data_IF_196268054915
#
_entry.id   IF_196268054915
#
_cell.length_a   1.000
_cell.length_b   1.000
_cell.length_c   1.000
_cell.angle_alpha   90.00
_cell.angle_beta   90.00
_cell.angle_gamma   90.00
#
_symmetry.space_group_name_H-M   'P 1'
#
loop_
_entity.id
_entity.type
_entity.pdbx_description
1 polymer ?
#
# COMPACT_ATOMS: atom_id res chain seq x y z
N UNK A 1 8.95 10.20 19.28
CA UNK A 1 7.72 9.35 19.85
C UNK A 1 7.80 8.65 19.29
N UNK A 2 7.95 7.90 17.90
CA UNK A 2 7.30 7.19 16.98
C UNK A 2 6.38 6.09 17.56
N UNK A 3 5.30 6.22 16.94
CA UNK A 3 4.17 5.00 17.40
C UNK A 3 4.78 3.98 17.27
N UNK A 4 5.31 3.11 17.66
CA UNK A 4 5.80 1.55 17.66
C UNK A 4 4.21 0.47 17.45
N UNK A 5 3.81 0.94 16.10
CA UNK A 5 2.94 -0.10 15.84
C UNK A 5 3.34 -1.40 16.50
N UNK A 6 3.22 -2.07 17.32
CA UNK A 6 3.03 -4.03 17.34
C UNK A 6 2.45 -4.22 16.76
N UNK A 7 2.74 -4.06 15.27
CA UNK A 7 2.06 -5.28 14.78
C UNK A 7 1.63 -6.16 15.29
N UNK A 8 0.71 -7.13 14.78
CA UNK A 8 0.27 -8.59 15.14
C UNK A 8 1.23 -9.25 14.46
N UNK A 9 2.48 -9.63 15.09
CA UNK A 9 3.45 -10.59 14.53
C UNK A 9 3.72 -11.82 15.09
N UNK A 10 2.82 -12.50 15.07
CA UNK A 10 3.30 -13.59 15.68
C UNK A 10 2.64 -14.76 15.37
N UNK A 11 3.95 -15.93 14.97
CA UNK A 11 3.53 -16.70 14.16
C UNK A 11 2.80 -17.63 14.94
N UNK A 12 2.59 -17.88 15.94
CA UNK A 12 0.96 -18.78 16.53
C UNK A 12 0.01 -18.48 15.74
N UNK A 13 0.33 -17.84 14.44
CA UNK A 13 -1.55 -17.51 14.09
C UNK A 13 -1.32 -18.62 13.51
N UNK A 14 -0.12 -19.46 12.55
CA UNK A 14 -0.18 -20.60 11.68
C UNK A 14 -0.67 -21.86 11.98
N UNK A 15 -1.20 -21.67 13.76
CA UNK A 15 -1.69 -22.99 14.37
C UNK A 15 -3.41 -22.81 13.48
N UNK A 16 -3.76 -22.15 13.35
CA UNK A 16 -5.42 -21.95 13.24
C UNK A 16 -5.23 -21.52 11.61
N UNK A 17 -4.18 -20.82 11.16
CA UNK A 17 -4.27 -20.63 9.11
C UNK A 17 -3.29 -21.37 8.86
N UNK A 18 -3.82 -22.86 8.54
CA UNK A 18 -3.41 -24.17 8.19
C UNK A 18 -3.38 -24.02 6.32
N UNK A 19 -4.00 -23.58 6.01
CA UNK A 19 -4.36 -23.65 4.73
C UNK A 19 -4.05 -22.56 3.51
N UNK A 20 -2.91 -21.58 3.03
CA UNK A 20 -3.06 -20.10 2.54
C UNK A 20 -2.36 -20.22 1.18
N UNK A 21 -3.09 -19.49 0.54
CA UNK A 21 -2.80 -19.21 -0.61
C UNK A 21 -2.01 -18.08 -0.92
N UNK A 22 -1.56 -17.50 -1.64
CA UNK A 22 -0.86 -16.63 -1.96
C UNK A 22 -2.18 -15.81 -3.19
N UNK A 23 -2.08 -13.97 -2.60
CA UNK A 23 -3.18 -13.10 -3.39
C UNK A 23 -2.33 -12.01 -3.75
N UNK A 24 -1.65 -11.58 -3.32
CA UNK A 24 -0.89 -10.48 -3.88
C UNK A 24 0.63 -10.75 -3.63
N UNK A 25 1.37 -10.47 -4.53
CA UNK A 25 2.66 -10.33 -4.80
C UNK A 25 3.48 -9.05 -5.28
N UNK A 26 4.77 -8.50 -4.97
CA UNK A 26 5.39 -7.76 -5.62
C UNK A 26 5.75 -8.66 -6.60
N UNK A 27 5.81 -8.04 -8.18
CA UNK A 27 6.24 -8.21 -9.39
C UNK A 27 7.88 -9.31 -9.03
N UNK A 28 7.99 -10.25 -9.23
CA UNK A 28 9.16 -11.09 -8.96
C UNK A 28 9.14 -12.28 -9.41
N UNK A 29 10.30 -12.58 -10.23
CA UNK A 29 10.78 -13.85 -11.24
C UNK A 29 9.41 -15.00 -10.98
N UNK A 30 8.46 -15.38 -11.70
CA UNK A 30 8.07 -16.86 -12.85
C UNK A 30 7.63 -18.03 -11.31
N UNK A 31 8.07 -17.48 -10.43
CA UNK A 31 8.40 -18.74 -8.88
C UNK A 31 7.93 -18.34 -7.49
N UNK A 32 7.41 -17.71 -7.49
CA UNK A 32 6.74 -17.02 -6.05
C UNK A 32 6.01 -18.59 -5.93
N UNK A 33 6.14 -18.27 -3.80
CA UNK A 33 5.43 -19.48 -3.70
C UNK A 33 3.83 -19.15 -3.28
N UNK A 34 3.17 -20.22 -4.20
CA UNK A 34 1.31 -19.58 -5.09
C UNK A 34 0.75 -20.53 -3.42
N UNK A 35 1.01 -21.34 -2.76
CA UNK A 35 0.34 -21.94 -1.62
C UNK A 35 1.45 -22.46 -0.47
N UNK A 36 0.52 -22.03 0.81
CA UNK A 36 1.89 -22.88 2.25
C UNK A 36 0.50 -23.55 2.45
N UNK A 37 0.82 -25.07 3.31
CA UNK A 37 -0.22 -25.60 3.77
C UNK A 37 0.75 -26.26 5.13
N UNK A 38 0.14 -25.47 6.32
CA UNK A 38 0.73 -25.91 7.98
C UNK A 38 0.21 -26.93 8.36
N UNK A 39 1.23 -28.06 8.96
CA UNK A 39 0.71 -29.26 8.85
C UNK A 39 0.98 -28.87 10.68
N UNK A 40 1.89 -28.75 11.16
CA UNK A 40 1.88 -28.29 12.67
C UNK A 40 2.92 -27.02 12.56
N UNK A 41 2.73 -26.37 13.96
CA UNK A 41 3.51 -25.58 14.42
C UNK A 41 4.10 -25.59 15.70
N UNK A 42 5.27 -25.37 16.05
CA UNK A 42 5.95 -25.93 17.55
C UNK A 42 6.71 -24.70 17.99
N UNK A 43 5.96 -24.27 18.92
CA UNK A 43 6.62 -22.84 19.61
C UNK A 43 8.12 -23.08 20.10
N UNK A 44 7.98 -24.13 21.09
CA UNK A 44 9.43 -24.38 21.70
C UNK A 44 10.34 -24.89 21.05
N UNK A 45 9.88 -25.84 20.19
CA UNK A 45 11.12 -25.77 19.16
C UNK A 45 11.49 -25.04 17.75
N UNK A 46 10.94 -24.14 17.76
CA UNK A 46 10.74 -22.64 17.10
C UNK A 46 10.82 -23.64 15.28
N UNK A 47 9.93 -24.30 15.43
CA UNK A 47 9.60 -25.00 14.12
C UNK A 47 8.40 -25.38 13.54
N UNK A 48 8.15 -24.88 12.32
CA UNK A 48 7.22 -25.55 11.66
C UNK A 48 7.06 -26.17 10.13
N UNK A 49 6.58 -27.41 10.58
CA UNK A 49 5.99 -28.18 9.31
C UNK A 49 5.35 -27.95 8.06
N UNK A 50 5.11 -27.86 6.56
CA UNK A 50 4.20 -26.97 6.22
C UNK A 50 4.65 -27.81 4.81
N UNK A 51 4.40 -28.09 4.04
CA UNK A 51 4.04 -28.02 2.58
C UNK A 51 4.11 -26.98 1.86
N UNK A 52 4.96 -26.41 0.74
CA UNK A 52 5.00 -25.42 0.04
C UNK A 52 5.06 -25.97 -1.22
N UNK A 53 4.09 -24.98 -2.39
CA UNK A 53 3.55 -24.89 -3.55
C UNK A 53 4.45 -23.73 -4.43
N UNK A 54 4.38 -24.11 -5.23
CA UNK A 54 5.65 -22.90 -6.04
C UNK A 54 4.84 -22.70 -7.27
N UNK A 55 4.87 -21.52 -7.74
CA UNK A 55 3.98 -21.17 -8.99
C UNK A 55 5.30 -21.87 -10.15
N UNK A 56 5.02 -22.86 -11.58
CA UNK A 56 6.02 -22.96 -12.45
C UNK A 56 5.75 -21.99 -13.40
N UNK A 57 6.69 -22.68 -14.65
CA UNK A 57 6.86 -21.52 -15.47
C UNK A 57 5.44 -21.13 -16.34
N UNK A 58 4.38 -22.69 -16.57
CA UNK A 58 3.26 -21.73 -17.22
C UNK A 58 1.92 -21.32 -16.07
N UNK A 59 2.12 -20.84 -14.84
CA UNK A 59 1.34 -20.24 -14.21
C UNK A 59 1.02 -20.98 -12.78
N UNK A 60 0.89 -22.32 -12.89
CA UNK A 60 0.06 -23.15 -12.29
C UNK A 60 0.88 -23.20 -10.93
N UNK A 61 -0.07 -23.76 -9.76
CA UNK A 61 0.23 -23.74 -8.91
C UNK A 61 0.98 -25.37 -8.26
N UNK A 62 2.17 -25.66 -8.20
CA UNK A 62 2.65 -26.95 -8.15
C UNK A 62 3.15 -27.56 -6.97
N UNK A 63 2.70 -28.45 -6.34
CA UNK A 63 3.85 -28.83 -4.68
C UNK A 63 4.90 -29.07 -5.04
N UNK A 64 5.81 -28.89 -3.77
CA UNK A 64 7.49 -28.98 -4.03
C UNK A 64 7.35 -30.38 -3.38
N UNK A 65 7.96 -32.07 -4.02
CA UNK A 65 7.74 -33.15 -3.85
C UNK A 65 8.55 -33.62 -2.49
N UNK A 66 8.47 -32.56 -1.83
CA UNK A 66 8.75 -32.76 -0.52
C UNK A 66 8.21 -31.54 0.88
N UNK A 67 7.69 -32.42 1.84
CA UNK A 67 7.79 -31.71 2.92
C UNK A 67 8.41 -30.44 3.80
N UNK A 68 8.52 -29.34 4.23
CA UNK A 68 9.64 -28.73 4.45
C UNK A 68 9.01 -28.49 6.29
N UNK A 69 10.09 -28.59 6.50
CA UNK A 69 10.55 -28.41 8.28
C UNK A 69 11.35 -26.96 8.23
N UNK A 70 10.60 -25.86 8.49
CA UNK A 70 11.67 -24.84 8.29
C UNK A 70 11.72 -23.90 9.59
N UNK A 71 12.17 -23.12 9.80
CA UNK A 71 12.69 -22.70 11.21
C UNK A 71 12.06 -20.96 11.30
N UNK A 72 11.14 -21.20 12.86
CA UNK A 72 10.65 -19.82 13.10
C UNK A 72 11.62 -19.40 14.18
N UNK A 73 12.04 -18.20 13.31
CA UNK A 73 13.06 -17.08 14.33
C UNK A 73 12.36 -15.72 15.17
N UNK A 74 13.10 -15.47 16.55
CA UNK A 74 12.34 -14.53 16.81
C UNK A 74 13.14 -12.98 16.62
N UNK A 75 12.13 -12.23 16.53
CA UNK A 75 12.45 -10.76 16.35
C UNK A 75 13.60 -10.28 17.47
N UNK A 76 14.81 -9.50 16.97
CA UNK A 76 16.08 -9.61 18.07
C UNK A 76 15.33 -8.21 18.82
N UNK A 77 14.49 -7.26 18.60
CA UNK A 77 13.95 -6.26 19.12
C UNK A 77 12.84 -7.05 20.12
N UNK A 78 11.51 -7.05 19.14
CA UNK A 78 10.41 -7.61 20.17
C UNK A 78 10.64 -9.00 20.94
N UNK A 79 11.48 -10.00 20.63
CA UNK A 79 11.48 -11.13 20.90
C UNK A 79 10.14 -12.11 20.93
N UNK A 80 9.46 -11.49 19.69
CA UNK A 80 8.66 -12.61 19.29
C UNK A 80 8.80 -13.16 17.91
N UNK A 81 8.47 -14.78 18.11
CA UNK A 81 8.31 -15.28 17.17
C UNK A 81 7.78 -14.94 16.16
N UNK A 82 8.12 -14.57 15.05
CA UNK A 82 7.50 -13.40 13.83
C UNK A 82 8.71 -13.80 12.71
N UNK A 83 9.72 -14.37 12.03
CA UNK A 83 10.38 -15.03 11.20
C UNK A 83 10.28 -16.28 10.86
N UNK A 84 9.89 -16.79 9.82
CA UNK A 84 10.10 -17.56 8.95
C UNK A 84 11.53 -18.01 8.47
N UNK A 85 12.40 -18.92 8.57
CA UNK A 85 13.64 -19.55 7.16
C UNK A 85 12.64 -19.70 6.38
N UNK A 86 12.30 -19.58 5.34
CA UNK A 86 11.95 -20.74 3.94
C UNK A 86 12.72 -20.89 3.23
N UNK A 87 12.98 -21.81 2.39
CA UNK A 87 13.80 -22.35 1.18
C UNK A 87 12.99 -21.24 0.26
N UNK A 88 13.19 -20.69 -0.61
CA UNK A 88 12.99 -19.77 -1.97
C UNK A 88 13.64 -21.13 -3.09
N UNK A 89 13.12 -21.15 -4.20
CA UNK A 89 13.58 -21.79 -5.91
C UNK A 89 13.98 -20.53 -6.59
N UNK A 90 14.92 -20.53 -6.65
CA UNK A 90 15.64 -19.47 -7.56
C UNK A 90 16.34 -20.00 -8.28
N UNK A 91 17.22 -19.30 -9.65
CA UNK A 91 17.76 -20.11 -10.66
C UNK A 91 16.05 -20.01 -12.35
N UNK A 92 16.88 -20.08 -13.18
CA UNK A 92 15.86 -20.32 -14.35
C UNK A 92 16.23 -21.67 -14.70
N UNK A 93 17.96 -21.22 -15.12
CA UNK A 93 17.75 -22.81 -16.30
C UNK A 93 18.39 -23.81 -15.05
N UNK A 94 19.21 -23.65 -13.76
CA UNK A 94 19.28 -24.80 -12.99
C UNK A 94 19.13 -24.21 -11.45
N UNK A 95 17.79 -24.85 -11.33
CA UNK A 95 16.57 -24.56 -10.13
C UNK A 95 17.76 -25.16 -9.09
N UNK A 96 18.10 -24.10 -7.68
CA UNK A 96 18.41 -24.09 -6.65
C UNK A 96 17.48 -23.34 -5.74
N UNK A 97 17.98 -23.82 -4.22
CA UNK A 97 17.07 -23.60 -2.93
C UNK A 97 17.69 -22.26 -2.10
N UNK A 98 17.91 -21.84 -2.08
CA UNK A 98 18.10 -20.59 -0.82
C UNK A 98 17.21 -20.37 0.38
N UNK A 99 17.55 -20.31 1.18
CA UNK A 99 17.32 -19.78 2.82
C UNK A 99 16.52 -18.05 2.59
N UNK A 100 16.06 -17.82 2.64
CA UNK A 100 15.06 -16.24 3.55
C UNK A 100 14.63 -16.19 4.50
N UNK A 101 14.92 -15.01 5.55
CA UNK A 101 13.99 -14.75 6.62
C UNK A 101 13.27 -14.34 6.34
N UNK A 102 11.74 -14.56 5.82
CA UNK A 102 10.43 -14.12 5.92
C UNK A 102 9.85 -13.41 7.29
N UNK A 103 9.91 -12.30 7.41
CA UNK A 103 8.93 -11.73 8.52
C UNK A 103 7.75 -11.82 8.27
N UNK A 104 7.08 -11.87 9.46
CA UNK A 104 5.65 -11.41 9.26
C UNK A 104 5.07 -10.02 9.61
N UNK A 105 4.88 -9.21 8.86
CA UNK A 105 4.19 -7.84 8.98
C UNK A 105 2.88 -7.77 9.71
N UNK A 106 2.40 -8.47 9.55
CA UNK A 106 0.76 -8.07 9.92
C UNK A 106 -0.25 -9.54 9.75
N UNK A 107 -0.87 -9.60 10.18
CA UNK A 107 -1.80 -10.44 9.99
C UNK A 107 -2.62 -10.10 10.66
N UNK A 108 -4.15 -10.84 10.45
CA UNK A 108 -5.79 -10.21 11.51
C UNK A 108 -6.21 -11.61 11.93
N UNK A 109 -5.07 -12.58 12.19
CA UNK A 109 -5.40 -13.88 12.93
C UNK A 109 -6.60 -14.30 12.05
N UNK A 110 -6.99 -14.62 11.27
CA UNK A 110 -8.64 -15.12 11.00
C UNK A 110 -7.85 -15.26 9.34
N UNK A 111 -8.51 -14.00 8.48
CA UNK A 111 -8.44 -14.32 7.21
C UNK A 111 -7.13 -14.36 6.28
N UNK A 112 -6.05 -13.65 6.53
CA UNK A 112 -4.79 -12.99 5.75
C UNK A 112 -3.51 -12.61 6.88
N UNK A 113 -2.61 -12.96 5.95
CA UNK A 113 -1.29 -12.64 6.42
C UNK A 113 -0.38 -11.93 5.46
N UNK A 114 0.70 -10.94 6.05
CA UNK A 114 1.22 -10.56 4.91
C UNK A 114 3.11 -10.81 5.51
N UNK A 115 3.71 -11.66 4.81
CA UNK A 115 4.99 -11.99 4.43
C UNK A 115 6.04 -10.87 3.66
N UNK A 116 7.15 -9.79 4.79
CA UNK A 116 8.22 -9.30 4.22
C UNK A 116 9.71 -10.41 3.97
N UNK A 117 10.09 -9.81 2.92
CA UNK A 117 11.20 -11.19 2.59
C UNK A 117 12.46 -9.88 2.05
N UNK A 118 13.62 -10.07 2.72
CA UNK A 118 14.49 -9.26 2.32
C UNK A 118 15.58 -9.85 1.63
N UNK A 119 15.27 -9.85 -0.03
CA UNK A 119 16.61 -10.33 -0.49
C UNK A 119 17.80 -9.80 -1.46
N UNK A 120 18.94 -10.46 -0.62
CA UNK A 120 20.26 -9.54 -0.30
C UNK A 120 20.91 -9.26 -1.44
N UNK A 121 20.65 -9.60 -2.53
CA UNK A 121 21.34 -9.22 -3.47
C UNK A 121 20.99 -7.56 -3.96
N UNK A 122 19.43 -7.51 -3.51
CA UNK A 122 18.75 -5.66 -4.33
C UNK A 122 18.74 -4.74 -3.27
N UNK A 123 18.33 -4.90 -2.20
CA UNK A 123 17.90 -4.25 -1.43
C UNK A 123 16.83 -3.69 -2.09
N UNK A 124 15.96 -4.80 -2.00
CA UNK A 124 14.47 -4.95 -2.03
C UNK A 124 13.49 -5.97 -1.36
N UNK A 125 12.60 -5.14 -0.64
CA UNK A 125 11.82 -5.67 -0.09
C UNK A 125 10.97 -6.24 -0.60
N UNK A 126 10.56 -8.03 -0.55
CA UNK A 126 9.66 -9.04 -1.43
C UNK A 126 8.87 -8.87 -0.20
N UNK A 127 7.20 -7.97 -1.02
CA UNK A 127 5.88 -8.66 -0.02
C UNK A 127 5.32 -9.86 -0.81
N UNK A 128 4.79 -10.79 0.08
CA UNK A 128 3.66 -11.56 -0.29
C UNK A 128 2.53 -11.66 0.86
N UNK A 129 1.20 -11.34 0.05
CA UNK A 129 -0.28 -11.66 0.97
C UNK A 129 -0.89 -12.96 0.55
N UNK A 130 -0.67 -13.37 1.64
CA UNK A 130 -1.54 -14.99 1.76
C UNK A 130 -2.88 -14.64 2.53
N UNK A 131 -3.82 -15.78 2.13
CA UNK A 131 -5.36 -15.71 2.19
C UNK A 131 -5.24 -16.90 2.72
N UNK A 132 -6.34 -17.31 3.44
CA UNK A 132 -7.17 -18.59 4.00
C UNK A 132 -8.01 -19.13 2.69
N UNK A 133 -7.18 -20.43 2.11
CA UNK A 133 -8.02 -21.14 0.67
C UNK A 133 -9.01 -21.63 1.16
N UNK A 134 -9.88 -21.86 2.22
CA UNK A 134 -11.29 -22.20 2.16
C UNK A 134 -12.36 -21.21 1.97
N UNK A 135 -12.04 -19.97 1.99
CA UNK A 135 -12.70 -19.15 1.85
C UNK A 135 -12.57 -18.44 0.52
N UNK A 136 -13.92 -18.26 -0.52
CA UNK A 136 -13.72 -17.34 -1.41
C UNK A 136 -13.83 -15.57 -0.62
N UNK A 137 -12.74 -15.37 -0.10
CA UNK A 137 -12.13 -14.21 0.05
C UNK A 137 -11.98 -13.53 -1.23
N UNK A 138 -13.08 -12.18 -1.09
CA UNK A 138 -12.43 -11.48 -1.91
C UNK A 138 -11.69 -10.65 -1.27
N UNK A 139 -9.97 -10.62 -1.95
CA UNK A 139 -8.97 -10.10 -1.26
C UNK A 139 -9.27 -8.74 -0.53
N UNK A 140 -9.82 -8.18 -1.53
CA UNK A 140 -10.12 -6.94 -1.49
C UNK A 140 -11.12 -6.03 -0.37
N UNK A 141 -11.59 -7.73 0.44
CA UNK A 141 -12.21 -7.15 1.82
C UNK A 141 -11.77 -7.75 2.77
N UNK A 142 -10.33 -7.85 2.51
CA UNK A 142 -9.39 -8.22 4.01
C UNK A 142 -8.57 -7.06 4.71
N UNK A 143 -8.10 -6.84 6.05
CA UNK A 143 -7.63 -5.97 6.38
C UNK A 143 -5.92 -5.87 6.16
N UNK A 144 -5.66 -7.37 5.51
CA UNK A 144 -4.23 -7.21 5.08
C UNK A 144 -4.04 -6.09 3.32
N UNK A 145 -5.45 -6.69 3.04
CA UNK A 145 -5.09 -6.16 1.44
C UNK A 145 -4.62 -4.51 2.04
N UNK A 146 -5.64 -3.68 2.55
CA UNK A 146 -4.80 -1.90 2.76
C UNK A 146 -3.76 -2.04 3.27
N UNK A 147 -3.23 -2.74 4.16
CA UNK A 147 -1.98 -2.67 4.68
C UNK A 147 -0.82 -3.06 3.67
N UNK A 148 -1.45 -4.29 3.35
CA UNK A 148 -0.21 -4.65 2.05
C UNK A 148 0.07 -3.12 0.87
N UNK A 149 -0.98 -2.50 0.63
CA UNK A 149 -1.10 -1.46 -0.16
C UNK A 149 -0.38 -0.33 0.28
N UNK A 150 -0.67 -0.24 1.68
CA UNK A 150 0.28 0.94 2.25
C UNK A 150 1.92 0.74 2.64
N UNK A 151 2.16 -0.62 2.60
CA UNK A 151 3.74 -1.22 3.18
C UNK A 151 4.63 -1.54 1.94
N UNK A 152 3.55 -2.34 0.93
CA UNK A 152 4.56 -2.92 -0.24
C UNK A 152 4.16 -2.22 -1.64
N UNK A 153 3.22 -0.97 -1.76
CA UNK A 153 2.68 -0.85 -3.02
C UNK A 153 2.18 -2.03 -4.00
N UNK A 154 1.70 -2.04 -5.03
CA UNK A 154 0.25 -2.63 -5.98
C UNK A 154 1.59 -4.04 -6.20
N UNK A 155 0.91 -5.07 -5.72
CA UNK A 155 1.21 -6.08 -6.50
C UNK A 155 -0.31 -6.64 -7.49
N UNK A 156 -0.02 -7.17 -8.57
CA UNK A 156 -0.90 -7.37 -9.38
C UNK A 156 -2.46 -8.06 -8.56
N UNK A 157 -3.47 -7.26 -9.16
CA UNK A 157 -4.90 -8.28 -9.00
C UNK A 157 -4.77 -9.28 -9.81
N UNK A 158 -4.93 -10.70 -9.15
CA UNK A 158 -4.86 -11.60 -10.40
C UNK A 158 -6.00 -11.77 -11.07
N UNK A 159 -5.81 -11.75 -12.45
CA UNK A 159 -6.15 -12.81 -13.65
C UNK A 159 -6.20 -12.42 -14.91
N UNK A 160 -4.85 -11.38 -15.21
CA UNK A 160 -4.49 -11.10 -16.61
C UNK A 160 -3.51 -12.94 -16.65
N UNK A 161 -3.80 -13.51 -18.00
CA UNK A 161 -2.62 -14.81 -17.97
C UNK A 161 -0.86 -14.34 -17.92
N UNK A 162 -0.44 -15.32 -16.92
CA UNK A 162 0.76 -15.17 -16.54
C UNK A 162 1.66 -15.16 -17.94
N UNK A 163 2.42 -14.43 -18.09
CA UNK A 163 3.27 -13.95 -19.51
C UNK A 163 4.50 -15.23 -19.84
N UNK A 164 3.36 -16.50 -20.39
CA UNK A 164 3.79 -17.03 -20.88
C UNK A 164 5.75 -17.46 -21.01
N UNK A 165 6.26 -18.13 -20.17
CA UNK A 165 7.89 -17.71 -19.95
C UNK A 165 8.67 -18.85 -20.86
N UNK A 166 8.02 -19.80 -21.42
CA UNK A 166 8.39 -20.62 -22.51
C UNK A 166 8.54 -19.67 -24.30
N UNK A 167 7.63 -18.51 -24.25
CA UNK A 167 7.79 -17.38 -24.87
C UNK A 167 9.07 -16.34 -25.04
N UNK A 168 9.51 -16.08 -23.86
CA UNK A 168 10.70 -14.79 -23.01
C UNK A 168 11.53 -15.66 -22.93
N UNK A 169 11.99 -17.09 -22.98
CA UNK A 169 13.37 -17.95 -22.04
C UNK A 169 14.55 -17.63 -22.52
N UNK A 170 14.75 -16.90 -23.54
CA UNK A 170 16.26 -17.08 -23.78
C UNK A 170 17.07 -15.37 -23.69
N UNK A 171 16.57 -14.28 -22.62
CA UNK A 171 17.22 -13.18 -23.24
C UNK A 171 17.80 -12.98 -21.59
N UNK A 172 18.84 -13.41 -21.54
CA UNK A 172 19.47 -12.70 -20.10
C UNK A 172 19.25 -10.99 -20.12
N UNK A 173 19.60 -10.63 -21.23
CA UNK A 173 19.28 -8.87 -21.42
C UNK A 173 17.56 -8.76 -21.04
N UNK A 174 16.56 -9.75 -21.11
CA UNK A 174 15.23 -9.32 -20.38
C UNK A 174 15.21 -9.27 -18.86
N UNK A 175 15.88 -9.96 -17.77
CA UNK A 175 15.77 -9.74 -16.66
C UNK A 175 16.74 -8.38 -16.18
N UNK A 176 17.58 -8.44 -16.93
CA UNK A 176 18.26 -7.07 -16.99
C UNK A 176 17.78 -6.10 -17.19
N UNK A 177 16.45 -5.99 -18.66
CA UNK A 177 15.88 -4.89 -19.19
C UNK A 177 15.12 -5.35 -18.32
N UNK A 178 14.30 -6.04 -17.59
CA UNK A 178 13.62 -5.91 -16.49
C UNK A 178 13.64 -4.75 -15.22
N UNK A 179 14.96 -5.19 -15.21
CA UNK A 179 15.52 -4.42 -13.89
C UNK A 179 16.26 -2.94 -14.45
N UNK A 180 16.71 -2.88 -15.33
CA UNK A 180 17.09 -1.36 -15.87
C UNK A 180 16.56 -0.24 -16.60
N UNK A 181 14.96 -1.28 -17.21
CA UNK A 181 14.07 -0.48 -17.67
C UNK A 181 12.84 0.22 -16.71
N UNK A 182 13.17 -0.41 -15.43
CA UNK A 182 12.09 -0.17 -14.54
C UNK A 182 10.22 -0.75 -15.51
N UNK A 183 10.15 -1.67 -15.71
CA UNK A 183 9.65 -2.36 -17.11
C UNK A 183 7.54 -1.91 -16.41
N UNK A 184 7.41 -1.06 -15.40
CA UNK A 184 6.39 0.05 -16.06
C UNK A 184 7.16 0.73 -16.98
N UNK A 185 6.83 -0.09 -18.34
CA UNK A 185 5.99 0.31 -19.95
C UNK A 185 7.22 0.92 -20.72
N UNK A 186 7.32 0.36 -22.02
CA UNK A 186 7.52 1.33 -23.07
C UNK A 186 6.30 1.18 -23.83
N UNK A 187 5.42 1.54 -24.55
CA UNK A 187 4.37 1.26 -25.05
C UNK A 187 3.96 1.42 -26.25
N UNK A 188 3.38 0.88 -27.17
CA UNK A 188 2.53 1.02 -28.19
C UNK A 188 0.96 0.76 -28.56
N UNK A 189 0.58 0.07 -27.41
CA UNK A 189 -0.88 -0.34 -27.31
C UNK A 189 -1.64 0.46 -26.05
N UNK A 190 -2.78 0.56 -25.71
CA UNK A 190 -3.24 1.62 -24.77
C UNK A 190 -3.84 0.09 -24.09
N UNK A 191 -4.14 -0.07 -22.65
CA UNK A 191 -3.83 -0.51 -21.47
C UNK A 191 -5.59 -1.01 -21.82
N UNK A 192 -5.91 -1.94 -21.34
CA UNK A 192 -7.68 -2.06 -21.08
C UNK A 192 -8.17 -1.66 -19.93
N UNK A 193 -9.28 -1.46 -19.31
CA UNK A 193 -9.33 -0.32 -18.21
C UNK A 193 -9.27 -0.58 -17.05
N UNK A 194 -8.99 -2.34 -16.72
CA UNK A 194 -8.26 -2.86 -15.14
C UNK A 194 -7.34 -3.52 -14.82
N UNK A 195 -6.06 -3.09 -16.04
CA UNK A 195 -4.64 -3.56 -15.68
C UNK A 195 -3.80 -2.31 -15.62
N UNK A 196 -3.64 -1.94 -14.30
CA UNK A 196 -2.71 -0.74 -13.34
C UNK A 196 -1.50 -1.13 -13.19
N UNK A 197 -0.46 -1.50 -13.73
CA UNK A 197 1.00 -1.42 -13.17
C UNK A 197 1.24 0.35 -12.97
N UNK A 198 1.81 0.45 -11.39
CA UNK A 198 1.67 1.83 -10.99
C UNK A 198 3.17 2.43 -10.99
N UNK A 199 3.51 3.29 -11.32
CA UNK A 199 4.67 4.33 -10.72
C UNK A 199 4.34 4.88 -9.68
N UNK A 200 4.64 5.07 -8.59
CA UNK A 200 4.53 6.14 -7.40
C UNK A 200 3.89 7.31 -8.00
N UNK A 201 4.08 8.31 -8.88
CA UNK A 201 4.06 9.20 -9.44
C UNK A 201 2.23 8.85 -10.54
N UNK A 202 2.50 7.64 -10.95
CA UNK A 202 0.51 7.20 -11.39
C UNK A 202 -0.52 7.31 -10.22
N UNK A 203 0.36 7.22 -8.80
CA UNK A 203 -1.06 7.00 -7.61
C UNK A 203 -1.71 8.25 -7.60
N UNK A 204 -1.00 9.37 -7.94
CA UNK A 204 -2.04 10.47 -7.10
C UNK A 204 -2.51 11.03 -8.72
N UNK A 205 -2.04 10.90 -9.78
CA UNK A 205 -3.16 11.23 -10.81
C UNK A 205 -4.34 10.43 -10.76
N UNK A 206 -3.88 9.19 -10.69
CA UNK A 206 -5.39 7.90 -10.27
C UNK A 206 -6.10 8.57 -9.04
N UNK A 207 -5.69 9.16 -7.93
CA UNK A 207 -6.54 9.12 -7.10
C UNK A 207 -7.09 10.54 -7.28
N UNK A 208 -6.68 11.55 -8.02
CA UNK A 208 -7.17 12.38 -8.03
C UNK A 208 -8.15 12.21 -9.35
N UNK A 209 -8.35 11.19 -10.41
CA UNK A 209 -9.04 11.01 -11.40
C UNK A 209 -10.03 10.08 -11.19
N UNK A 210 -10.28 9.54 -10.04
CA UNK A 210 -11.28 8.22 -9.20
C UNK A 210 -11.82 9.08 -8.75
N UNK A 211 -11.43 10.06 -7.77
CA UNK A 211 -11.94 11.42 -7.02
C UNK A 211 -12.07 12.40 -7.74
N UNK A 212 -12.32 12.60 -8.28
CA UNK A 212 -12.13 14.13 -8.65
C UNK A 212 -12.86 15.55 -8.17
N UNK A 213 -13.54 15.03 -7.27
CA UNK A 213 -14.50 16.12 -5.74
C UNK A 213 -13.92 15.58 -4.48
N UNK A 214 -13.70 16.37 -3.55
CA UNK A 214 -13.08 15.63 -2.51
C UNK A 214 -13.59 16.46 -1.47
N UNK A 215 -13.96 16.06 -0.44
CA UNK A 215 -14.17 17.42 0.84
C UNK A 215 -13.32 16.27 2.36
N UNK A 216 -13.44 17.73 2.52
CA UNK A 216 -12.68 17.58 4.36
C UNK A 216 -13.73 16.68 5.25
N UNK A 217 -12.82 15.88 5.94
CA UNK A 217 -13.98 14.71 6.46
C UNK A 217 -13.23 14.55 7.82
N UNK A 218 -12.21 15.02 8.25
CA UNK A 218 -11.16 14.99 9.37
C UNK A 218 -9.97 15.68 9.37
N UNK A 219 -9.52 16.59 10.54
CA UNK A 219 -8.08 17.13 10.40
C UNK A 219 -7.81 17.20 11.93
N UNK A 220 -6.18 17.08 11.73
CA UNK A 220 -5.60 17.00 13.10
C UNK A 220 -4.70 18.49 13.67
N UNK A 221 -5.09 19.29 12.18
CA UNK A 221 -4.89 20.72 12.83
C UNK A 221 -5.28 21.28 13.92
N UNK A 222 -4.37 22.41 14.68
CA UNK A 222 -5.01 23.19 15.81
C UNK A 222 -5.99 23.85 15.20
N UNK A 223 -5.72 24.64 14.06
CA UNK A 223 -6.71 25.91 13.72
C UNK A 223 -8.28 25.27 12.81
N UNK A 224 -7.69 23.53 12.75
CA UNK A 224 -9.06 23.08 11.61
C UNK A 224 -10.29 23.78 11.65
N UNK A 225 -10.87 24.33 12.87
CA UNK A 225 -11.88 25.29 13.16
C UNK A 225 -12.17 26.43 12.14
N UNK A 226 -11.35 27.01 12.40
CA UNK A 226 -11.09 28.46 11.26
C UNK A 226 -10.43 28.52 10.43
N UNK A 227 -9.34 27.49 9.94
CA UNK A 227 -8.42 27.45 9.32
C UNK A 227 -8.33 26.10 8.42
N UNK A 228 -8.76 25.78 7.20
CA UNK A 228 -8.86 24.23 6.72
C UNK A 228 -9.19 24.66 5.32
N UNK A 229 -8.57 23.67 4.21
CA UNK A 229 -8.88 23.18 3.40
C UNK A 229 -10.45 22.64 3.59
N UNK A 230 -11.24 22.61 2.63
CA UNK A 230 -12.50 22.69 2.83
C UNK A 230 -12.85 21.27 1.61
N UNK A 231 -12.49 21.49 0.40
CA UNK A 231 -13.25 20.61 -0.55
C UNK A 231 -12.18 21.11 -1.95
N UNK A 232 -11.41 19.91 -2.64
CA UNK A 232 -10.62 20.23 -3.97
C UNK A 232 -11.70 19.82 -4.51
N UNK A 233 -12.10 20.17 -6.00
CA UNK A 233 -12.02 19.97 -7.08
C UNK A 233 -11.01 19.75 -8.25
N UNK A 234 -10.85 18.68 -8.66
CA UNK A 234 -10.18 18.73 -10.21
C UNK A 234 -10.78 18.88 -11.13
N UNK A 235 -10.03 20.02 -12.26
CA UNK A 235 -10.12 19.63 -13.23
C UNK A 235 -9.89 19.58 -14.38
N UNK A 236 -8.22 19.44 -14.39
CA UNK A 236 -7.34 18.36 -15.10
C UNK A 236 -6.38 17.94 -14.08
N UNK A 237 -5.48 16.72 -14.74
CA UNK A 237 -4.70 15.87 -14.18
C UNK A 237 -3.56 16.34 -15.97
N UNK A 238 -2.49 16.63 -15.52
CA UNK A 238 -1.12 16.15 -16.21
C UNK A 238 -0.49 15.12 -15.24
N UNK A 239 0.91 14.70 -16.22
CA UNK A 239 1.83 13.91 -15.47
C UNK A 239 2.47 14.54 -14.48
N UNK A 240 2.47 15.71 -14.40
CA UNK A 240 4.12 16.96 -13.57
C UNK A 240 2.61 17.51 -12.60
N UNK A 241 1.26 17.56 -12.92
CA UNK A 241 0.56 18.39 -12.17
C UNK A 241 -1.07 18.51 -12.15
N UNK A 242 -2.09 18.79 -10.96
CA UNK A 242 -3.35 18.82 -11.46
C UNK A 242 -3.64 20.45 -11.40
N UNK A 243 -4.63 20.98 -12.14
CA UNK A 243 -5.34 22.26 -12.20
C UNK A 243 -6.60 21.29 -11.34
N UNK A 244 -6.38 22.24 -10.09
CA UNK A 244 -7.87 22.13 -9.03
C UNK A 244 -8.48 23.78 -8.69
N UNK A 245 -9.77 23.26 -8.12
CA UNK A 245 -10.14 24.42 -7.16
C UNK A 245 -10.27 23.99 -5.25
N UNK A 246 -9.58 24.76 -5.08
CA UNK A 246 -9.59 24.47 -3.38
C UNK A 246 -10.80 25.25 -3.05
N UNK A 247 -11.39 24.86 -2.42
CA UNK A 247 -12.48 25.60 -1.00
C UNK A 247 -11.82 25.55 0.13
N UNK A 248 -11.65 27.00 0.77
CA UNK A 248 -11.12 26.94 2.09
C UNK A 248 -11.47 27.79 3.02
N UNK A 249 -11.57 27.71 4.38
CA UNK A 249 -12.28 28.74 5.66
C UNK A 249 -10.91 28.83 5.87
N UNK A 250 -11.07 30.35 6.08
CA UNK A 250 -9.71 30.97 6.35
C UNK A 250 -9.87 32.46 7.54
N UNK A 251 -9.49 32.13 8.42
CA UNK A 251 -10.83 32.97 9.67
C UNK A 251 -11.90 33.23 9.67
N UNK A 252 -12.84 31.98 9.27
CA UNK A 252 -13.76 31.91 9.34
C UNK A 252 -14.49 32.26 7.85
N UNK A 253 -13.82 33.12 7.32
CA UNK A 253 -14.19 33.15 5.69
C UNK A 253 -14.15 32.46 4.95
N UNK A 254 -14.83 32.40 4.02
CA UNK A 254 -15.03 31.63 2.49
C UNK A 254 -14.28 31.79 1.68
N UNK A 255 -13.29 31.19 1.15
CA UNK A 255 -12.80 31.18 -0.11
C UNK A 255 -12.57 29.99 -1.31
N UNK A 256 -12.16 30.64 -2.40
CA UNK A 256 -12.45 30.10 -3.35
C UNK A 256 -10.45 30.06 -4.04
N UNK A 257 -9.99 29.08 -4.53
CA UNK A 257 -8.62 29.45 -5.31
C UNK A 257 -8.48 28.54 -6.74
N UNK A 258 -7.97 28.76 -7.52
CA UNK A 258 -7.75 28.13 -8.70
C UNK A 258 -6.03 28.30 -8.59
N UNK A 259 -6.10 26.44 -8.39
CA UNK A 259 -4.46 26.72 -8.43
C UNK A 259 -3.77 25.12 -8.76
N UNK A 260 -2.52 25.38 -9.83
CA UNK A 260 -1.65 24.08 -10.30
C UNK A 260 -0.89 23.40 -9.21
N UNK A 261 -1.15 22.61 -8.92
CA UNK A 261 -0.77 21.41 -7.70
C UNK A 261 0.53 20.08 -8.41
N UNK A 262 1.63 20.88 -8.68
CA UNK A 262 2.69 20.11 -8.90
C UNK A 262 3.02 18.88 -7.96
N UNK A 263 3.65 17.62 -8.72
CA UNK A 263 3.87 16.33 -8.28
C UNK A 263 5.23 16.31 -7.86
N UNK A 264 5.72 16.05 -6.62
CA UNK A 264 7.24 15.76 -6.21
C UNK A 264 7.08 14.26 -5.80
N UNK A 265 8.67 14.38 -5.60
CA UNK A 265 8.20 12.60 -5.34
C UNK A 265 10.06 12.34 -4.03
N UNK A 266 9.77 11.62 -2.83
CA UNK A 266 10.66 11.54 -1.80
C UNK A 266 11.26 10.10 -1.87
N UNK A 267 11.80 9.65 -2.82
CA UNK A 267 11.98 8.05 -2.46
C UNK A 267 12.43 7.75 -0.94
N UNK A 268 13.51 8.43 0.15
CA UNK A 268 13.33 7.91 0.92
C UNK A 268 12.74 7.37 2.33
N UNK A 269 11.16 7.56 1.81
CA UNK A 269 10.32 7.83 2.69
C UNK A 269 9.09 6.99 2.86
N UNK A 270 7.84 6.60 3.65
CA UNK A 270 7.27 5.65 3.50
C UNK A 270 6.11 5.60 2.24
N UNK A 271 5.89 6.96 2.35
CA UNK A 271 4.70 7.45 1.02
C UNK A 271 5.53 8.56 0.21
N UNK A 272 6.31 7.92 -1.07
CA UNK A 272 6.73 8.45 -1.84
C UNK A 272 6.47 9.98 -2.55
N UNK A 273 5.00 10.39 -2.46
CA UNK A 273 4.61 10.95 -3.49
C UNK A 273 4.31 12.33 -2.71
N UNK A 274 4.33 13.52 -3.21
CA UNK A 274 4.22 14.88 -2.66
C UNK A 274 3.14 15.54 -3.62
N UNK A 275 2.31 16.63 -2.84
CA UNK A 275 1.66 17.53 -4.09
C UNK A 275 1.83 18.95 -3.34
N UNK A 276 1.40 19.98 -4.13
CA UNK A 276 1.82 21.12 -3.37
C UNK A 276 0.50 21.71 -3.38
N UNK A 277 0.00 22.45 -2.33
CA UNK A 277 -1.40 22.22 -2.22
C UNK A 277 -1.42 23.68 -1.35
N UNK A 278 -3.00 24.51 -1.45
CA UNK A 278 -2.86 26.37 -0.31
C UNK A 278 -2.48 25.70 1.05
N UNK A 279 -1.44 26.52 1.25
CA UNK A 279 -1.43 26.35 3.08
C UNK A 279 -2.28 27.79 3.51
N UNK A 280 -3.34 26.83 4.10
CA UNK A 280 -4.57 27.72 4.37
C UNK A 280 -4.01 28.10 5.96
N UNK A 281 -3.08 27.52 6.33
CA UNK A 281 -2.38 28.58 7.75
C UNK A 281 -1.74 30.03 7.65
N UNK A 282 -1.48 29.58 6.52
CA UNK A 282 -0.61 30.71 5.80
C UNK A 282 -0.80 32.27 5.56
N UNK A 283 -2.31 32.06 5.80
CA UNK A 283 -3.40 33.17 5.20
C UNK A 283 -3.89 32.74 3.44
N UNK A 284 -4.83 33.81 2.92
CA UNK A 284 -5.46 34.00 1.60
C UNK A 284 -4.25 34.10 0.51
N UNK A 285 -3.01 34.03 0.38
CA UNK A 285 -2.32 34.46 -0.60
C UNK A 285 -2.28 33.03 -1.26
N UNK A 286 -2.78 32.36 -2.56
CA UNK A 286 -2.39 31.49 -3.17
C UNK A 286 -1.74 30.75 -3.78
N UNK A 287 -0.49 31.72 -3.45
CA UNK A 287 1.25 31.69 -3.74
C UNK A 287 1.94 30.91 -2.43
N UNK A 288 0.85 31.05 -1.51
CA UNK A 288 1.88 30.60 0.28
C UNK A 288 1.00 28.85 -0.12
N UNK A 289 2.00 28.19 -0.25
CA UNK A 289 1.62 26.77 -0.54
C UNK A 289 2.76 25.64 0.42
N UNK A 290 1.57 24.77 0.81
CA UNK A 290 2.54 23.44 1.38
C UNK A 290 2.47 22.36 1.05
N UNK A 291 3.57 21.39 0.78
CA UNK A 291 4.34 20.32 0.82
C UNK A 291 2.83 19.38 1.17
N UNK A 292 2.16 18.47 0.40
CA UNK A 292 1.79 17.25 1.18
C UNK A 292 1.89 16.04 0.79
N UNK A 293 2.10 15.14 1.48
CA UNK A 293 2.68 13.82 0.95
C UNK A 293 0.93 13.04 1.29
N UNK A 294 0.34 12.13 0.22
CA UNK A 294 -0.28 11.53 -0.14
C UNK A 294 -0.18 9.90 1.07
N UNK A 295 -0.92 10.15 2.48
CA UNK A 295 -0.50 8.71 2.92
C UNK A 295 -1.19 7.76 2.23
N UNK A 296 -2.69 7.92 2.06
CA UNK A 296 -3.04 6.38 1.51
C UNK A 296 -4.39 7.31 0.71
N UNK A 297 -4.77 6.32 -0.53
CA UNK A 297 -6.16 6.23 -0.60
C UNK A 297 -6.73 4.96 -1.46
N UNK A 298 -7.78 4.83 -0.79
CA UNK A 298 -8.43 3.49 -1.82
C UNK A 298 -8.96 3.92 -3.49
N UNK A 299 -8.77 4.27 -3.47
CA UNK A 299 -8.27 4.99 -5.21
C UNK A 299 -10.23 4.82 -5.31
N UNK A 300 -11.46 4.97 -4.55
CA UNK A 300 -12.47 5.35 -4.61
C UNK A 300 -13.28 6.05 -3.63
N UNK A 301 -12.98 6.29 -2.85
CA UNK A 301 -13.58 6.79 -1.89
C UNK A 301 -13.18 7.86 -0.74
N UNK A 302 -11.76 7.49 -0.86
CA UNK A 302 -11.11 8.62 0.50
C UNK A 302 -9.26 8.50 -0.14
N UNK A 303 -9.08 9.69 0.73
CA UNK A 303 -7.28 9.60 0.57
C UNK A 303 -7.13 10.69 1.23
N UNK A 304 -5.73 10.58 2.23
CA UNK A 304 -5.07 11.05 3.18
C UNK A 304 -3.57 12.10 3.00
N UNK A 305 -3.82 13.04 3.47
CA UNK A 305 -2.99 14.07 3.00
C UNK A 305 -2.20 14.09 4.84
N UNK A 306 -0.78 14.21 4.48
CA UNK A 306 -0.27 14.86 5.55
C UNK A 306 1.05 16.09 5.47
N UNK A 307 0.83 17.02 5.93
CA UNK A 307 2.06 18.24 5.39
C UNK A 307 3.32 17.72 5.75
N UNK A 308 3.98 18.34 4.62
CA UNK A 308 5.47 17.52 5.17
C UNK A 308 5.78 19.13 6.50
N UNK A 309 6.44 18.66 7.41
CA UNK A 309 7.33 19.54 7.97
C UNK A 309 7.93 20.72 7.39
N UNK A 310 8.13 21.90 7.24
CA UNK A 310 9.25 22.87 6.80
C UNK A 310 9.88 23.32 8.12
N UNK A 311 10.46 22.78 9.20
CA UNK A 311 10.90 23.73 10.27
C UNK A 311 9.71 23.79 11.38
N UNK A 312 9.28 24.77 11.99
CA UNK A 312 8.88 25.24 13.20
C UNK A 312 7.25 24.94 13.13
N UNK A 313 6.81 24.71 11.58
CA UNK A 313 4.80 24.64 11.67
C UNK A 313 4.71 22.85 12.16
N UNK A 314 3.60 23.14 12.81
CA UNK A 314 3.41 21.89 13.14
C UNK A 314 2.84 21.00 11.94
N UNK A 315 3.09 19.85 11.71
CA UNK A 315 2.51 18.69 11.08
C UNK A 315 1.45 18.63 11.06
N UNK A 316 0.06 18.55 10.32
CA UNK A 316 -1.31 17.84 10.54
C UNK A 316 -1.85 16.91 9.29
N UNK A 317 -2.61 16.07 9.57
CA UNK A 317 -3.19 15.80 8.04
C UNK A 317 -4.95 15.87 8.38
N UNK A 318 -4.83 15.83 6.91
CA UNK A 318 -6.41 15.76 6.61
C UNK A 318 -6.93 14.80 6.00
N UNK A 319 -8.27 14.24 6.61
CA UNK A 319 -8.69 12.69 5.38
C UNK A 319 -9.36 13.81 4.56
N UNK A 320 -9.34 13.47 3.34
CA UNK A 320 -10.34 13.57 2.35
C UNK A 320 -11.70 12.32 2.03
N UNK A 321 -12.84 13.13 1.41
CA UNK A 321 -14.10 11.86 0.85
C UNK A 321 -14.45 12.42 -0.21
N UNK A 322 -14.22 11.36 -0.95
CA UNK A 322 -15.16 11.48 -2.39
C UNK A 322 -16.46 12.36 -2.04
N UNK A 323 -16.92 13.60 -2.65
CA UNK A 323 -18.38 13.54 -2.82
C UNK A 323 -19.30 12.91 -2.89
N UNK A 324 -20.31 13.04 -2.38
CA UNK A 324 -21.38 12.18 -1.73
C UNK A 324 -21.28 11.00 -2.11
N UNK A 325 -20.66 10.50 -0.98
CA UNK A 325 -20.28 9.50 0.00
C UNK A 325 -21.09 9.58 0.94
N UNK A 326 -21.50 7.86 1.30
CA UNK A 326 -21.95 7.57 2.67
C UNK A 326 -20.55 7.05 3.68
N UNK A 327 -20.18 8.15 4.64
CA UNK A 327 -18.90 8.29 5.38
C UNK A 327 -19.07 7.19 6.50
N UNK A 328 -20.20 6.21 6.56
CA UNK A 328 -20.34 5.50 7.15
C UNK A 328 -19.86 3.96 6.80
N UNK A 329 -19.34 3.91 5.62
CA UNK A 329 -18.62 2.48 4.75
C UNK A 329 -17.87 2.94 3.79
N UNK A 330 -16.93 2.07 3.49
CA UNK A 330 -15.84 1.97 2.55
C UNK A 330 -15.16 3.26 3.01
N UNK A 331 -14.50 3.79 4.06
CA UNK A 331 -13.86 4.44 4.65
C UNK A 331 -12.73 4.01 5.54
N UNK A 332 -12.55 2.26 5.61
CA UNK A 332 -12.15 1.44 6.42
C UNK A 332 -10.35 1.90 6.76
N UNK A 333 -9.80 1.88 5.43
CA UNK A 333 -8.43 2.11 5.36
C UNK A 333 -7.63 3.13 5.38
N UNK A 334 -8.68 4.25 4.77
CA UNK A 334 -8.38 5.79 4.96
C UNK A 334 -8.24 5.94 6.62
N UNK A 335 -9.41 5.76 7.48
CA UNK A 335 -9.51 6.18 9.09
C UNK A 335 -8.70 5.49 9.64
N UNK A 336 -8.38 3.89 9.69
CA UNK A 336 -7.33 3.43 9.46
C UNK A 336 -6.12 4.31 10.19
N UNK A 337 -5.15 4.29 8.40
CA UNK A 337 -4.33 4.95 8.24
C UNK A 337 -4.26 6.58 8.62
N UNK A 338 -5.46 7.17 8.86
CA UNK A 338 -5.13 8.64 9.52
C UNK A 338 -5.07 8.60 11.09
N UNK A 339 -5.73 7.63 11.63
CA UNK A 339 -5.98 7.23 13.54
C UNK A 339 -4.24 6.83 13.35
N UNK A 340 -4.03 5.72 12.77
CA UNK A 340 -2.10 5.27 12.87
C UNK A 340 -1.40 5.92 12.44
N UNK A 341 -1.23 6.98 11.58
CA UNK A 341 -0.11 8.06 11.23
C UNK A 341 -0.22 9.22 11.71
N UNK A 342 -1.37 9.97 12.06
CA UNK A 342 -1.83 11.48 12.50
C UNK A 342 -2.60 11.35 13.64
N UNK A 343 -2.80 9.99 14.88
CA UNK A 343 -3.65 10.42 15.88
C UNK A 343 -5.03 10.17 16.03
N UNK A 344 -5.41 11.61 16.94
CA UNK A 344 -6.84 11.66 16.92
C UNK A 344 -7.03 13.12 15.74
N UNK A 345 -8.27 12.61 15.05
CA UNK A 345 -8.52 14.11 15.02
C UNK A 345 -9.01 15.25 15.93
N UNK A 346 -8.95 16.53 15.64
CA UNK A 346 -9.07 17.50 16.32
C UNK A 346 -10.20 18.23 16.11
N UNK A 347 -10.33 17.52 14.46
CA UNK A 347 -12.41 18.45 14.24
C UNK A 347 -12.57 17.32 13.30
N UNK A 348 -13.78 16.87 13.11
CA UNK A 348 -13.84 16.07 12.32
C UNK A 348 -15.98 16.63 12.00
N UNK A 349 -15.58 16.52 10.15
CA UNK A 349 -17.13 17.02 9.94
C UNK A 349 -17.70 16.26 9.83
N UNK A 350 -19.19 16.30 9.69
CA UNK A 350 -20.45 15.87 9.60
C UNK A 350 -21.28 15.71 8.20
N UNK A 351 -20.51 16.83 7.65
CA UNK A 351 -20.99 17.58 6.13
C UNK A 351 -20.13 17.36 5.27
N UNK A 352 -20.15 16.23 3.91
CA UNK A 352 -18.76 16.97 3.18
C UNK A 352 -18.86 18.12 2.24
N UNK A 353 -19.54 19.45 3.15
CA UNK A 353 -19.56 20.36 3.10
C UNK A 353 -18.93 21.62 3.65
N UNK A 354 -18.15 22.47 3.69
CA UNK A 354 -17.14 23.48 4.86
C UNK A 354 -18.74 24.55 4.36
N UNK A 355 -19.55 24.47 3.98
CA UNK A 355 -20.28 25.99 3.45
C UNK A 355 -21.84 25.99 4.81
N UNK A 356 -22.18 24.59 4.90
CA UNK A 356 -22.89 24.23 6.27
C UNK A 356 -22.64 24.51 7.83
N UNK A 357 -23.05 25.17 8.33
CA UNK A 357 -23.21 25.41 9.74
C UNK A 357 -24.00 24.52 10.03
N UNK A 358 -24.07 23.09 10.90
CA UNK A 358 -25.56 23.28 11.43
C UNK A 358 -25.73 24.00 11.87
#
# INVERSE_FOLDING_TARGET
>A
DSAQFCMYQNLQVLETMTSLDLALTTPHTGRSICRIEVHWFNETAKRVNMTIYDTDLLGNCVHRNTTNIVEALEDPRTKQLSELRIPRKMGMTRIYYEEYNARLLFTDYKTCLIFITALYYAKVKYCELFVVSANVFNIHNTQCHSIYRIYCGYGRPTRDEWPNPANSSSDELFLQQVHTLRLLIERIYPLKEDTIFMNEFQMITEVLYNIPEANLLASTSEGAKSKRICAIQIYKIMPNFASLEVRAMISGAKYIFYLYSYYSMDANAISPTRISLLDQQAGTDPNRRRERRVLVSNFKNCFVLKTINNGNQASFCELFVKNNTDIRTGLEECSFVFLAYCGYPTAVYNESSCYTLK
#
